data_IF_363504779551
#
_entry.id   IF_363504779551
#
_cell.length_a   1.000
_cell.length_b   1.000
_cell.length_c   1.000
_cell.angle_alpha   90.00
_cell.angle_beta   90.00
_cell.angle_gamma   90.00
#
_symmetry.space_group_name_H-M   'P 1'
#
loop_
_entity.id
_entity.type
_entity.pdbx_description
1 polymer ?
#
# COMPACT_ATOMS: atom_id res chain seq x y z
N UNK A 1 30.84 -15.84 7.97
CA UNK A 1 29.64 -15.55 6.61
C UNK A 1 29.07 -13.67 7.36
N UNK A 2 29.87 -12.75 6.58
CA UNK A 2 29.96 -11.32 6.88
C UNK A 2 28.82 -10.41 6.44
N UNK A 3 28.77 -9.56 7.01
CA UNK A 3 28.15 -8.55 6.50
C UNK A 3 27.08 -7.74 5.65
N UNK A 4 26.51 -8.75 5.23
CA UNK A 4 25.00 -8.27 4.01
C UNK A 4 24.00 -8.01 4.93
N UNK A 5 23.57 -6.94 4.92
CA UNK A 5 21.95 -6.86 5.52
C UNK A 5 21.18 -8.47 5.20
N UNK A 6 20.33 -8.21 6.47
CA UNK A 6 19.03 -9.14 6.80
C UNK A 6 17.88 -8.66 6.26
N UNK A 7 16.35 -9.10 6.47
CA UNK A 7 15.62 -8.68 6.26
C UNK A 7 14.96 -9.62 7.68
N UNK A 8 14.18 -8.57 8.72
CA UNK A 8 13.27 -9.21 9.48
C UNK A 8 11.72 -8.54 9.06
N UNK A 9 10.70 -9.91 9.42
CA UNK A 9 9.33 -9.12 9.12
C UNK A 9 8.77 -8.24 10.11
N UNK A 10 8.45 -7.25 10.10
CA UNK A 10 7.95 -6.46 11.52
C UNK A 10 6.52 -5.47 11.18
N UNK A 11 5.96 -5.95 10.26
CA UNK A 11 4.29 -5.79 10.10
C UNK A 11 3.63 -6.23 8.60
N UNK A 12 3.11 -6.96 8.60
CA UNK A 12 1.55 -6.75 7.82
C UNK A 12 0.65 -6.25 7.48
N UNK A 13 0.59 -5.24 6.19
CA UNK A 13 -0.45 -4.02 6.60
C UNK A 13 -1.36 -4.94 5.06
N UNK A 14 -2.72 -4.95 5.53
CA UNK A 14 -4.05 -5.73 5.48
C UNK A 14 -4.76 -4.25 4.93
N UNK A 15 -5.18 -4.39 3.37
CA UNK A 15 -5.98 -3.42 2.88
C UNK A 15 -7.25 -3.37 2.20
N UNK A 16 -8.62 -3.26 2.90
CA UNK A 16 -9.66 -3.03 2.19
C UNK A 16 -9.55 -2.11 0.78
N UNK A 17 -9.91 -2.38 -0.35
CA UNK A 17 -10.35 -1.99 -1.14
C UNK A 17 -11.47 -1.70 -2.00
N UNK A 18 -12.05 -1.03 -2.40
CA UNK A 18 -13.00 -0.49 -3.08
C UNK A 18 -13.09 -1.10 -4.57
N UNK A 19 -14.10 -0.83 -5.75
CA UNK A 19 -13.97 -1.02 -7.09
C UNK A 19 -12.99 0.13 -7.63
N UNK A 20 -12.26 -0.29 -8.60
CA UNK A 20 -11.34 0.66 -9.05
C UNK A 20 -12.16 1.92 -10.22
N UNK A 21 -11.52 3.18 -10.21
CA UNK A 21 -11.89 4.15 -10.72
C UNK A 21 -11.04 4.31 -12.31
N UNK A 22 -11.26 4.06 -13.65
CA UNK A 22 -10.50 4.31 -14.41
C UNK A 22 -10.86 5.90 -14.64
N UNK A 23 -9.29 6.37 -14.93
CA UNK A 23 -9.31 7.64 -15.63
C UNK A 23 -9.02 7.56 -16.94
N UNK A 24 -7.87 6.44 -17.71
CA UNK A 24 -7.97 6.33 -18.69
C UNK A 24 -6.51 6.73 -19.21
N UNK A 25 -5.98 7.16 -20.46
CA UNK A 25 -4.76 7.50 -20.66
C UNK A 25 -4.43 8.78 -21.50
N UNK A 26 -3.66 9.58 -20.82
CA UNK A 26 -3.59 11.00 -21.14
C UNK A 26 -2.06 10.53 -22.59
N UNK A 27 -0.97 9.93 -22.28
CA UNK A 27 0.02 9.94 -23.19
C UNK A 27 0.26 8.22 -23.77
N UNK A 28 1.19 7.53 -24.42
CA UNK A 28 1.79 6.45 -24.43
C UNK A 28 0.97 5.24 -24.37
N UNK A 29 -0.41 4.94 -23.97
CA UNK A 29 -1.02 4.03 -23.69
C UNK A 29 -0.96 3.80 -22.56
N UNK A 30 -0.70 4.50 -21.80
CA UNK A 30 -0.25 4.02 -20.19
C UNK A 30 -1.63 4.46 -19.43
N UNK A 31 -2.41 3.58 -19.12
CA UNK A 31 -3.61 3.59 -18.36
C UNK A 31 -3.66 3.67 -17.39
N UNK A 32 -4.21 4.71 -16.84
CA UNK A 32 -4.26 5.23 -15.10
C UNK A 32 -5.91 4.34 -14.29
N UNK A 33 -5.95 3.77 -13.53
CA UNK A 33 -6.55 3.68 -12.40
C UNK A 33 -6.25 3.67 -10.82
N UNK A 34 -7.36 4.53 -10.44
CA UNK A 34 -7.51 5.15 -8.91
C UNK A 34 -8.07 3.51 -8.41
N UNK A 35 -7.56 3.18 -7.49
CA UNK A 35 -8.13 2.20 -6.33
C UNK A 35 -8.99 2.91 -4.75
N UNK A 36 -9.52 3.08 -4.63
CA UNK A 36 -9.83 3.62 -3.04
C UNK A 36 -9.44 3.05 -2.13
N UNK A 37 -8.24 3.10 -1.18
CA UNK A 37 -8.31 2.43 0.14
C UNK A 37 -9.22 3.09 1.11
N UNK A 38 -9.98 1.83 1.70
CA UNK A 38 -11.51 2.16 1.87
C UNK A 38 -10.98 1.93 4.18
N UNK A 39 -10.22 1.33 3.95
CA UNK A 39 -9.66 0.67 5.56
C UNK A 39 -8.83 -0.51 5.10
N UNK A 40 -8.10 -1.13 6.70
CA UNK A 40 -7.51 -1.71 6.75
C UNK A 40 -6.96 -1.88 8.21
N UNK A 41 -5.78 -2.58 8.26
CA UNK A 41 -4.79 -2.56 9.33
C UNK A 41 -3.20 -2.92 8.74
N UNK A 42 -2.26 -2.40 9.87
CA UNK A 42 -1.60 -3.04 10.18
C UNK A 42 -0.86 -3.51 11.23
N UNK A 43 -0.48 -4.58 11.50
CA UNK A 43 -0.11 -5.25 12.75
C UNK A 43 1.33 -6.24 12.51
N UNK A 44 1.86 -5.49 13.32
CA UNK A 44 3.32 -6.02 13.91
C UNK A 44 3.44 -8.28 13.99
N UNK A 45 4.35 -8.24 13.40
CA UNK A 45 4.81 -9.75 13.43
C UNK A 45 5.36 -10.09 14.91
N UNK A 46 5.26 -11.48 15.73
CA UNK A 46 5.63 -11.70 16.98
C UNK A 46 6.96 -11.55 17.10
N UNK A 47 7.08 -10.38 18.24
CA UNK A 47 8.54 -10.41 18.47
C UNK A 47 9.24 -9.19 18.26
N UNK A 48 8.52 -8.51 17.44
CA UNK A 48 8.98 -7.33 16.53
C UNK A 48 9.06 -5.80 17.50
N UNK A 49 9.92 -5.04 17.48
CA UNK A 49 10.03 -4.14 18.36
C UNK A 49 10.39 -2.59 17.41
N UNK A 50 9.70 -1.66 17.88
CA UNK A 50 8.56 -1.49 18.03
C UNK A 50 7.60 -2.06 17.42
N UNK A 51 6.50 -2.34 18.80
CA UNK A 51 5.16 -3.23 18.07
C UNK A 51 4.35 -2.17 17.22
N UNK A 52 3.82 -2.40 16.17
CA UNK A 52 2.68 -1.45 15.42
C UNK A 52 1.32 -2.27 15.55
N UNK A 53 0.36 -1.72 16.25
CA UNK A 53 -1.35 -1.83 15.85
C UNK A 53 -1.85 -0.91 15.45
N UNK A 54 -2.02 -0.16 13.91
CA UNK A 54 -3.02 0.62 13.29
C UNK A 54 -4.13 0.09 12.66
N UNK A 55 -5.02 1.23 12.14
CA UNK A 55 -6.08 1.11 11.03
C UNK A 55 -5.93 2.26 9.97
N UNK A 56 -6.19 1.78 9.13
CA UNK A 56 -6.41 3.07 8.08
C UNK A 56 -7.65 4.32 8.73
N UNK A 57 -7.13 5.86 8.54
CA UNK A 57 -7.64 6.82 9.12
C UNK A 57 -8.12 6.96 7.78
N UNK A 58 -9.59 7.36 7.50
CA UNK A 58 -10.34 7.85 6.16
C UNK A 58 -9.76 6.84 4.89
N UNK A 59 -10.30 7.12 3.85
CA UNK A 59 -10.08 6.81 2.68
C UNK A 59 -8.75 7.18 1.76
N UNK A 60 -7.94 6.40 1.56
CA UNK A 60 -6.48 6.25 1.06
C UNK A 60 -6.52 6.00 -0.73
N UNK A 61 -5.54 5.92 -1.10
CA UNK A 61 -5.55 5.61 -2.75
C UNK A 61 -4.53 5.16 -3.78
N UNK A 62 -4.74 4.61 -4.38
CA UNK A 62 -3.19 3.87 -5.07
C UNK A 62 -3.51 4.15 -6.56
N UNK A 63 -2.66 5.06 -6.82
CA UNK A 63 -2.54 5.55 -8.18
C UNK A 63 -2.10 4.81 -8.94
N UNK A 64 -2.60 3.59 -9.89
CA UNK A 64 -2.52 2.31 -10.35
C UNK A 64 -1.71 2.89 -11.83
N UNK A 65 -0.96 2.68 -12.58
CA UNK A 65 -0.31 2.61 -13.93
C UNK A 65 0.30 1.56 -14.65
N UNK A 66 -0.67 0.84 -15.83
CA UNK A 66 -0.26 -0.03 -16.79
C UNK A 66 0.53 0.25 -17.73
N UNK A 67 1.99 -0.46 -17.86
CA UNK A 67 2.93 -0.50 -18.79
C UNK A 67 1.92 -0.22 -20.48
N UNK A 68 2.11 -0.05 -20.82
CA UNK A 68 1.89 -0.62 -22.42
C UNK A 68 1.39 -1.83 -22.95
N UNK A 69 2.67 -2.45 -22.33
CA UNK A 69 2.90 -3.94 -22.96
C UNK A 69 2.48 -5.08 -21.83
N UNK A 70 1.54 -4.33 -20.74
CA UNK A 70 0.90 -5.20 -19.75
C UNK A 70 1.51 -6.43 -18.81
N UNK A 71 3.20 -6.07 -18.76
CA UNK A 71 4.20 -6.93 -18.35
C UNK A 71 4.15 -6.07 -17.22
N UNK A 72 4.04 -4.65 -16.83
CA UNK A 72 4.48 -4.05 -15.23
C UNK A 72 3.41 -2.98 -14.87
N UNK A 73 3.29 -3.11 -14.02
CA UNK A 73 2.18 -2.26 -13.19
C UNK A 73 3.43 -1.22 -12.56
N UNK A 74 3.08 0.32 -11.90
CA UNK A 74 3.51 0.47 -10.97
C UNK A 74 2.26 1.20 -10.14
N UNK A 75 2.61 1.32 -9.24
CA UNK A 75 1.62 1.63 -7.89
C UNK A 75 2.12 2.74 -6.84
N UNK A 76 1.61 3.16 -6.62
CA UNK A 76 1.61 5.07 -6.04
C UNK A 76 0.42 4.82 -4.94
N UNK A 77 0.43 4.38 -3.72
CA UNK A 77 -0.43 3.88 -2.69
C UNK A 77 -0.42 5.48 -1.67
N UNK A 78 -0.74 5.84 -1.07
CA UNK A 78 -1.15 6.45 -0.38
C UNK A 78 -2.24 6.13 1.11
N UNK A 79 -2.02 6.30 2.30
CA UNK A 79 -2.54 6.39 3.00
C UNK A 79 -2.02 7.20 4.24
N UNK A 80 -3.28 7.04 5.25
CA UNK A 80 -3.09 7.79 6.41
C UNK A 80 -3.37 6.57 7.45
N UNK A 81 -2.80 6.15 8.25
CA UNK A 81 -3.06 5.06 9.96
C UNK A 81 -3.03 5.65 11.07
N UNK A 82 -3.62 5.49 11.68
CA UNK A 82 -4.02 5.68 13.63
C UNK A 82 -3.58 5.06 13.92
N UNK A 83 -2.55 4.78 14.74
CA UNK A 83 -2.05 4.03 16.14
C UNK A 83 -3.24 3.95 16.99
N UNK A 84 -3.04 2.77 17.95
CA UNK A 84 -4.20 2.42 18.82
C UNK A 84 -3.85 3.34 20.00
N UNK A 85 -2.36 3.92 20.23
CA UNK A 85 -1.80 4.87 20.95
C UNK A 85 -2.28 6.15 20.78
N UNK A 86 -2.72 6.60 19.34
CA UNK A 86 -3.19 8.04 19.07
C UNK A 86 -1.83 8.92 18.48
N UNK A 87 -1.27 7.90 17.82
CA UNK A 87 -0.57 8.65 17.29
C UNK A 87 -0.94 8.78 15.47
#
# INVERSE_FOLDING_TARGET
MAGFPTIKPAFTVRVSIDAPFPVGSHHRKTSLVIVPMVGGTIISEPGFTPALNAKFEGTGNDYIRNDPDGKRMRLDAHGVVRTHDDA
#
